data_IF_217011848991
#
_entry.id   IF_217011848991
#
_cell.length_a   1.000
_cell.length_b   1.000
_cell.length_c   1.000
_cell.angle_alpha   90.00
_cell.angle_beta   90.00
_cell.angle_gamma   90.00
#
_symmetry.space_group_name_H-M   'P 1'
#
loop_
_entity.id
_entity.type
_entity.pdbx_description
1 polymer ?
#
# COMPACT_ATOMS: atom_id res chain seq x y z
N UNK A 1 9.95 -5.89 -1.68
CA UNK A 1 9.73 -5.11 -2.98
C UNK A 1 9.00 -3.96 -2.66
N UNK A 2 8.77 -2.91 -3.68
CA UNK A 2 8.18 -1.62 -3.41
C UNK A 2 6.84 -1.33 -3.70
N UNK A 3 6.31 -2.77 -2.93
CA UNK A 3 5.18 -3.21 -4.03
C UNK A 3 3.90 -1.82 -4.00
N UNK A 4 3.68 -0.86 -3.47
CA UNK A 4 2.98 0.68 -3.75
C UNK A 4 3.30 1.25 -4.73
N UNK A 5 4.45 1.22 -5.52
CA UNK A 5 4.55 2.14 -6.17
C UNK A 5 4.76 3.47 -6.29
N UNK A 6 5.72 4.03 -5.06
CA UNK A 6 5.14 5.46 -4.38
C UNK A 6 6.53 5.75 -3.95
N UNK A 7 6.65 7.22 -3.89
CA UNK A 7 7.87 7.84 -3.04
C UNK A 7 7.82 9.05 -2.44
N UNK A 8 8.28 9.42 -1.23
CA UNK A 8 8.06 10.42 -0.32
C UNK A 8 6.46 10.06 0.50
N UNK A 9 6.01 11.03 1.70
CA UNK A 9 5.24 10.79 1.91
C UNK A 9 3.84 11.54 1.20
N UNK A 10 3.42 12.54 0.63
CA UNK A 10 3.06 13.29 -0.07
C UNK A 10 4.07 12.94 -1.61
N UNK A 11 4.95 13.26 -1.72
CA UNK A 11 5.42 13.32 -2.97
C UNK A 11 7.18 13.16 -2.74
N UNK A 12 7.77 13.23 -3.80
CA UNK A 12 9.30 12.98 -3.73
C UNK A 12 10.05 13.96 -3.20
N UNK A 13 9.86 15.26 -3.27
CA UNK A 13 9.96 16.48 -2.51
C UNK A 13 10.07 16.79 -1.01
N UNK A 14 9.22 15.38 -0.56
CA UNK A 14 9.38 15.27 0.87
C UNK A 14 11.06 14.95 1.64
N UNK A 15 12.02 14.64 0.23
CA UNK A 15 13.05 14.23 0.74
C UNK A 15 13.94 15.39 1.20
N UNK A 16 13.70 16.24 0.15
CA UNK A 16 14.61 17.85 -0.38
C UNK A 16 15.42 18.13 1.14
N UNK A 17 13.70 18.43 2.57
CA UNK A 17 13.87 19.43 3.64
C UNK A 17 14.48 17.92 4.27
N UNK A 18 14.61 16.65 4.35
CA UNK A 18 14.75 15.91 4.78
C UNK A 18 16.30 15.44 5.71
N UNK A 19 16.22 14.67 6.67
CA UNK A 19 17.90 14.58 7.13
C UNK A 19 18.14 13.23 6.20
N UNK A 20 17.41 12.67 5.47
CA UNK A 20 18.11 11.71 4.19
C UNK A 20 18.84 12.48 2.60
N UNK A 21 18.86 13.87 2.87
CA UNK A 21 19.73 14.62 2.37
C UNK A 21 20.43 14.82 2.77
N UNK A 22 20.28 15.50 4.11
CA UNK A 22 21.75 15.48 4.57
C UNK A 22 23.25 14.30 4.97
N UNK A 23 22.80 13.15 4.63
CA UNK A 23 23.88 12.33 4.55
C UNK A 23 23.60 11.73 3.55
N UNK A 24 22.97 11.99 2.49
CA UNK A 24 22.92 11.63 1.12
C UNK A 24 23.36 12.37 -0.01
N UNK A 25 23.71 13.07 0.15
CA UNK A 25 24.39 15.04 -0.65
C UNK A 25 24.04 14.78 -2.66
N UNK A 26 24.61 13.30 -2.80
CA UNK A 26 24.50 13.11 -4.18
C UNK A 26 23.10 12.65 -4.78
N UNK A 27 22.33 12.22 -3.55
CA UNK A 27 20.77 11.24 -3.92
C UNK A 27 20.07 12.23 -3.54
N UNK A 28 18.98 12.45 -5.28
CA UNK A 28 17.75 13.22 -4.69
C UNK A 28 16.54 12.58 -3.70
N UNK A 29 16.31 10.86 -4.10
CA UNK A 29 15.60 10.54 -3.48
C UNK A 29 16.52 8.86 -3.02
N UNK A 30 15.91 8.09 -1.95
CA UNK A 30 15.95 6.93 -1.48
C UNK A 30 15.80 6.05 -3.19
N UNK A 31 17.04 4.79 -2.77
CA UNK A 31 16.47 3.88 -4.24
C UNK A 31 14.82 3.10 -4.53
N UNK A 32 14.69 3.19 -3.16
CA UNK A 32 13.14 2.82 -2.74
C UNK A 32 11.97 3.18 -3.48
N UNK A 33 12.38 4.72 -3.96
CA UNK A 33 11.83 5.38 -5.23
C UNK A 33 11.66 4.75 -6.55
N UNK A 34 12.67 4.89 -7.04
CA UNK A 34 12.84 4.02 -8.42
C UNK A 34 11.96 2.78 -8.78
N UNK A 35 11.25 3.24 -9.97
CA UNK A 35 10.59 2.63 -10.46
C UNK A 35 11.86 0.62 -10.71
N UNK A 36 11.31 -0.22 -10.98
CA UNK A 36 11.79 -2.01 -10.89
C UNK A 36 11.28 -2.14 -12.47
N UNK A 37 11.58 -2.94 -12.94
CA UNK A 37 11.05 -3.28 -13.96
C UNK A 37 9.65 -4.74 -13.73
N UNK A 38 9.10 -4.46 -14.43
CA UNK A 38 7.48 -5.03 -14.27
C UNK A 38 7.73 -6.71 -14.79
N UNK A 39 8.93 -7.23 -14.99
CA UNK A 39 8.84 -8.64 -15.65
C UNK A 39 9.22 -9.61 -14.44
N UNK A 40 8.37 -10.14 -14.38
CA UNK A 40 8.53 -11.17 -13.21
C UNK A 40 9.48 -12.09 -13.48
N UNK A 41 10.30 -11.73 -12.26
CA UNK A 41 11.69 -12.39 -12.14
C UNK A 41 12.81 -11.63 -12.26
N UNK A 42 12.97 -10.23 -12.63
CA UNK A 42 13.78 -9.56 -12.83
C UNK A 42 13.79 -8.57 -11.84
N UNK A 43 14.25 -8.71 -10.86
CA UNK A 43 13.90 -7.12 -9.78
C UNK A 43 15.15 -6.15 -9.97
N UNK A 44 15.47 -5.95 -10.88
CA UNK A 44 16.35 -5.03 -11.42
C UNK A 44 15.76 -3.61 -11.85
N UNK A 45 16.18 -2.65 -11.45
CA UNK A 45 15.77 -1.22 -11.26
C UNK A 45 15.74 -0.67 -12.99
N UNK A 46 15.10 -0.22 -13.33
CA UNK A 46 15.10 0.08 -14.97
C UNK A 46 16.33 1.11 -15.48
N UNK A 47 16.49 1.94 -14.34
CA UNK A 47 17.88 2.99 -14.42
C UNK A 47 17.58 3.85 -13.15
N UNK A 48 18.16 2.81 -11.92
CA UNK A 48 19.07 3.33 -11.06
C UNK A 48 19.73 4.56 -10.82
N UNK A 49 20.37 4.88 -11.91
CA UNK A 49 21.56 6.45 -11.11
C UNK A 49 20.35 7.30 -12.01
N UNK A 50 20.05 6.89 -13.28
CA UNK A 50 18.74 8.23 -13.64
C UNK A 50 18.14 8.88 -12.66
N UNK A 51 17.17 7.80 -12.05
CA UNK A 51 16.15 8.02 -10.51
C UNK A 51 17.10 9.19 -9.68
N UNK A 52 18.16 7.61 -9.04
CA UNK A 52 18.47 9.03 -8.16
C UNK A 52 19.09 10.44 -8.22
N UNK A 53 19.34 10.59 -9.85
CA UNK A 53 19.72 11.94 -9.86
C UNK A 53 18.57 12.90 -10.17
N UNK A 54 17.32 12.35 -10.05
CA UNK A 54 16.12 13.00 -10.31
C UNK A 54 14.81 12.99 -11.23
N UNK A 55 16.00 12.17 -12.19
CA UNK A 55 14.72 11.99 -13.17
C UNK A 55 13.13 11.44 -13.23
N UNK A 56 12.21 11.74 -13.66
CA UNK A 56 10.95 11.90 -13.11
C UNK A 56 10.25 10.71 -13.82
N UNK A 57 11.03 10.11 -14.95
CA UNK A 57 10.55 8.94 -15.98
C UNK A 57 11.17 7.45 -15.81
N UNK A 58 11.87 7.28 -14.49
CA UNK A 58 12.44 6.30 -13.72
C UNK A 58 11.93 6.24 -12.02
N UNK A 59 11.27 7.43 -11.49
CA UNK A 59 10.81 7.28 -10.51
C UNK A 59 9.23 7.42 -10.06
N UNK A 60 8.94 7.04 -9.03
CA UNK A 60 7.35 6.66 -8.78
C UNK A 60 7.11 8.00 -8.16
N UNK A 61 6.47 8.96 -8.92
CA UNK A 61 6.01 10.29 -8.37
C UNK A 61 4.64 10.58 -7.52
N UNK A 62 4.16 9.42 -7.46
CA UNK A 62 2.92 9.40 -6.43
C UNK A 62 3.28 9.30 -5.27
N UNK A 63 2.90 9.86 -4.07
CA UNK A 63 2.90 10.10 -2.32
C UNK A 63 2.68 8.66 -2.05
N UNK A 64 2.68 7.85 -0.99
CA UNK A 64 3.19 6.66 -0.69
C UNK A 64 1.59 6.86 0.44
N UNK A 65 1.49 8.44 1.08
CA UNK A 65 0.33 8.15 1.39
C UNK A 65 -1.16 8.14 0.92
N UNK A 66 -1.08 8.75 -0.83
CA UNK A 66 -2.07 8.53 -1.42
C UNK A 66 -2.34 7.38 -2.05
N UNK A 67 -1.74 6.78 -2.36
CA UNK A 67 -1.04 5.36 -2.97
C UNK A 67 -1.72 4.20 -1.41
N UNK A 68 -2.03 4.45 -0.39
CA UNK A 68 -2.41 3.68 0.97
C UNK A 68 -3.73 4.14 0.66
N UNK A 69 -4.30 5.43 0.95
CA UNK A 69 -5.67 5.92 0.57
C UNK A 69 -6.18 5.57 -0.62
N UNK A 70 -5.73 5.16 -1.62
CA UNK A 70 -6.81 4.72 -3.01
C UNK A 70 -6.70 3.30 -3.09
N UNK A 71 -5.34 2.34 -2.29
CA UNK A 71 -5.88 1.03 -2.10
C UNK A 71 -6.64 0.65 -0.47
N UNK A 72 -7.23 1.76 0.11
CA UNK A 72 -8.23 1.53 1.28
C UNK A 72 -9.63 1.74 0.52
N UNK A 73 -9.46 2.68 -0.12
CA UNK A 73 -10.47 3.26 -0.98
C UNK A 73 -11.14 2.05 -1.77
N UNK A 74 -10.26 1.42 -2.62
CA UNK A 74 -10.53 -0.16 -3.12
C UNK A 74 -11.23 -1.00 -2.79
N UNK A 75 -10.67 -1.61 -1.18
CA UNK A 75 -10.74 -2.40 -0.20
C UNK A 75 -11.82 -2.47 0.63
N UNK A 76 -12.20 -0.84 0.86
CA UNK A 76 -13.40 -0.73 2.06
C UNK A 76 -14.60 -1.30 1.15
N UNK A 77 -15.01 -1.29 0.34
CA UNK A 77 -16.48 -1.96 -0.09
C UNK A 77 -15.95 -3.40 0.37
N UNK A 78 -15.21 -4.25 -0.26
CA UNK A 78 -15.34 -5.82 -0.10
C UNK A 78 -15.28 -5.88 1.62
N UNK A 79 -14.20 -5.50 2.29
CA UNK A 79 -13.92 -5.39 3.22
C UNK A 79 -15.42 -5.30 4.76
N UNK A 80 -16.38 -4.43 3.75
CA UNK A 80 -17.55 -4.15 4.39
C UNK A 80 -18.48 -5.42 4.07
N UNK A 81 -18.57 -5.78 2.89
CA UNK A 81 -19.85 -6.75 2.20
C UNK A 81 -19.41 -8.40 2.83
N UNK A 82 -17.77 -8.61 2.89
CA UNK A 82 -17.82 -9.59 4.18
C UNK A 82 -17.98 -9.13 5.59
N UNK A 83 -17.65 -7.93 6.00
CA UNK A 83 -18.24 -7.82 7.58
C UNK A 83 -19.46 -7.66 7.91
N UNK A 84 -20.38 -7.87 6.76
CA UNK A 84 -21.89 -7.75 7.30
C UNK A 84 -22.36 -9.54 6.43
N UNK A 85 -21.31 -10.14 6.07
CA UNK A 85 -21.87 -11.67 5.77
C UNK A 85 -21.34 -12.32 6.84
N UNK A 86 -20.26 -11.92 7.83
CA UNK A 86 -19.84 -12.75 8.93
C UNK A 86 -21.05 -12.48 10.04
N UNK A 87 -21.48 -11.26 10.26
CA UNK A 87 -22.15 -10.82 11.25
C UNK A 87 -23.96 -11.37 10.97
N UNK A 88 -24.41 -11.52 9.30
CA UNK A 88 -25.65 -11.93 9.71
C UNK A 88 -25.33 -13.70 10.09
N UNK A 89 -24.74 -14.22 9.51
CA UNK A 89 -23.89 -16.02 10.15
C UNK A 89 -23.93 -16.20 11.21
N UNK A 90 -22.78 -14.84 12.09
CA UNK A 90 -23.10 -15.11 13.46
C UNK A 90 -24.56 -15.05 13.91
N UNK A 91 -25.31 -13.75 13.87
CA UNK A 91 -27.03 -13.72 14.17
C UNK A 91 -27.58 -14.99 14.29
N UNK A 92 -27.27 -15.24 13.20
CA UNK A 92 -28.61 -17.24 12.98
C UNK A 92 -28.08 -17.91 13.63
N UNK A 93 -26.65 -18.32 13.99
CA UNK A 93 -25.49 -19.12 14.66
C UNK A 93 -26.22 -19.37 16.31
N UNK A 94 -26.47 -17.62 16.70
CA UNK A 94 -27.29 -16.89 18.15
C UNK A 94 -28.65 -17.76 18.10
N UNK A 95 -29.58 -17.19 17.34
CA UNK A 95 -30.83 -17.76 16.90
C UNK A 95 -30.85 -19.26 16.76
N UNK A 96 -29.89 -19.96 15.68
CA UNK A 96 -30.37 -21.86 16.08
C UNK A 96 -29.84 -22.10 17.55
N UNK A 97 -28.88 -21.51 18.05
CA UNK A 97 -28.49 -22.00 19.69
C UNK A 97 -29.98 -21.95 20.63
N UNK A 98 -30.09 -20.66 20.63
CA UNK A 98 -31.52 -20.28 21.23
C UNK A 98 -32.85 -21.25 21.13
N UNK A 99 -33.03 -21.44 19.73
CA UNK A 99 -34.08 -22.13 19.29
C UNK A 99 -33.55 -23.56 19.99
N UNK A 100 -32.33 -24.40 19.49
CA UNK A 100 -32.06 -25.78 20.05
C UNK A 100 -32.02 -26.03 21.53
N UNK A 101 -31.77 -25.02 22.36
CA UNK A 101 -31.81 -25.01 23.73
C UNK A 101 -33.27 -24.91 24.07
N UNK A 102 -34.43 -24.55 23.58
CA UNK A 102 -35.46 -24.30 23.75
C UNK A 102 -36.64 -25.25 23.40
N UNK A 103 -35.97 -26.21 22.47
CA UNK A 103 -36.53 -27.37 21.79
C UNK A 103 -36.03 -28.59 22.43
N UNK A 104 -35.32 -29.06 23.00
CA UNK A 104 -34.20 -29.91 24.00
C UNK A 104 -35.33 -29.95 25.83
N UNK A 105 -35.70 -29.00 25.75
CA UNK A 105 -36.29 -29.00 27.37
C UNK A 105 -37.81 -29.24 27.03
#
# INVERSE_FOLDING_TARGET
MTTFGCCGVNSPEDFEDSLFRLMNPNDVVPEACCQRNDHPGDGAHISREECLMGSMLFRNNKGCYSAVVDYFETYIYLAGALAIVVLTIELFAMVFAMCLFRGIQ
#
